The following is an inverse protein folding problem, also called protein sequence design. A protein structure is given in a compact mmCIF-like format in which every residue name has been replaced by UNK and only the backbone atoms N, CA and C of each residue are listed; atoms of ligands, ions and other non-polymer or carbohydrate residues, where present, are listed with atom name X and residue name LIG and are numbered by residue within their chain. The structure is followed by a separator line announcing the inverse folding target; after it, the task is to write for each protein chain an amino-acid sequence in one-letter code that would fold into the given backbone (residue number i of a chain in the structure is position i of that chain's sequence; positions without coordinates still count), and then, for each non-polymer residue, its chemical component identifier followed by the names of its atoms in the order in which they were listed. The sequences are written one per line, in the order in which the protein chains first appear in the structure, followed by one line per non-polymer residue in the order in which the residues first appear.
data_IF_668850783985
#
_entry.id   IF_668850783985
#
_cell.length_a   1.000
_cell.length_b   1.000
_cell.length_c   1.000
_cell.angle_alpha   90.00
_cell.angle_beta   90.00
_cell.angle_gamma   90.00
#
_symmetry.space_group_name_H-M   'P 1'
#
loop_
_entity.id
_entity.type
_entity.pdbx_description
1 polymer ?
#
# COMPACT_ATOMS: atom_id res chain seq x y z
N UNK A 1 -54.02 11.33 -4.24
CA UNK A 1 -55.58 12.26 -4.69
C UNK A 1 -55.57 11.51 -6.05
N UNK A 2 -55.84 10.67 -6.41
CA UNK A 2 -56.63 10.48 -7.70
C UNK A 2 -57.54 9.99 -7.92
N UNK A 3 -58.77 10.92 -8.44
CA UNK A 3 -60.58 10.49 -9.02
C UNK A 3 -60.80 9.88 -9.95
N UNK A 4 -60.99 8.50 -9.97
CA UNK A 4 -61.34 7.62 -10.90
C UNK A 4 -62.88 7.99 -11.20
N UNK A 5 -63.37 8.92 -12.34
CA UNK A 5 -64.39 8.88 -12.92
C UNK A 5 -65.10 7.92 -13.02
N UNK A 6 -66.41 7.07 -12.47
CA UNK A 6 -66.97 5.74 -12.81
C UNK A 6 -68.14 6.07 -13.86
N UNK A 7 -67.99 5.85 -14.97
CA UNK A 7 -69.00 6.20 -16.19
C UNK A 7 -69.78 5.27 -15.97
N UNK A 8 -71.36 5.54 -15.50
CA UNK A 8 -72.51 5.20 -15.26
C UNK A 8 -73.20 4.92 -16.47
N UNK A 9 -72.90 3.95 -17.03
CA UNK A 9 -73.95 2.99 -17.90
C UNK A 9 -75.31 2.72 -17.31
N UNK A 10 -76.61 3.32 -18.05
CA UNK A 10 -78.00 3.23 -17.44
C UNK A 10 -77.81 2.44 -18.47
N UNK A 11 -78.57 0.84 -18.40
CA UNK A 11 -78.90 0.03 -19.13
C UNK A 11 -80.31 -0.02 -18.46
N UNK A 12 -81.44 0.10 -19.68
CA UNK A 12 -82.77 -0.10 -19.75
C UNK A 12 -83.30 -1.24 -19.83
N UNK A 13 -84.43 -1.81 -19.25
CA UNK A 13 -84.79 -2.56 -19.02
C UNK A 13 -85.90 -2.65 -20.02
N UNK A 14 -86.31 -4.26 -20.56
CA UNK A 14 -87.10 -4.74 -21.08
C UNK A 14 -87.73 -5.87 -20.93
N UNK A 15 -89.35 -5.07 -19.91
CA UNK A 15 -90.41 -6.52 -19.77
C UNK A 15 -90.61 -7.47 -20.34
N UNK A 16 -90.55 -8.50 -20.34
CA UNK A 16 -91.30 -9.57 -20.79
C UNK A 16 -91.69 -10.90 -19.86
N UNK A 17 -92.37 -10.61 -19.02
CA UNK A 17 -93.16 -11.84 -18.51
C UNK A 17 -93.35 -13.37 -18.91
N UNK A 18 -92.21 -14.33 -18.51
CA UNK A 18 -92.38 -15.42 -19.43
C UNK A 18 -92.29 -16.29 -17.89
N UNK A 19 -93.15 -17.40 -17.69
CA UNK A 19 -93.20 -18.01 -16.62
C UNK A 19 -92.36 -19.21 -16.44
N UNK A 20 -91.73 -19.33 -16.24
CA UNK A 20 -90.59 -20.58 -16.13
C UNK A 20 -89.63 -21.12 -14.74
N UNK A 21 -90.57 -21.37 -13.97
CA UNK A 21 -90.31 -21.27 -12.55
C UNK A 21 -89.67 -23.03 -11.93
N UNK A 22 -89.09 -23.77 -13.07
CA UNK A 22 -88.41 -24.87 -12.62
C UNK A 22 -87.19 -24.90 -13.12
N UNK A 23 -86.19 -24.19 -13.51
CA UNK A 23 -85.07 -24.40 -14.25
C UNK A 23 -83.93 -23.57 -13.05
N UNK A 24 -84.53 -22.61 -12.13
CA UNK A 24 -83.78 -21.86 -11.31
C UNK A 24 -83.28 -22.60 -9.74
N UNK A 25 -83.32 -23.60 -9.65
CA UNK A 25 -82.78 -24.04 -8.60
C UNK A 25 -81.64 -24.49 -8.69
N UNK A 26 -81.29 -25.49 -10.15
CA UNK A 26 -80.14 -26.08 -10.44
C UNK A 26 -78.65 -25.06 -9.75
N UNK A 27 -79.14 -23.68 -10.87
CA UNK A 27 -77.70 -22.33 -10.90
C UNK A 27 -77.45 -21.97 -9.35
N UNK A 28 -78.29 -21.93 -8.31
CA UNK A 28 -78.04 -21.59 -7.03
C UNK A 28 -77.10 -22.70 -6.47
N UNK A 29 -77.23 -23.78 -6.79
CA UNK A 29 -76.61 -25.26 -6.09
C UNK A 29 -74.73 -24.53 -6.62
N UNK A 30 -74.92 -24.32 -7.94
CA UNK A 30 -73.32 -24.83 -8.67
C UNK A 30 -73.15 -23.23 -7.89
N UNK A 31 -73.34 -21.86 -7.84
CA UNK A 31 -73.11 -20.59 -7.55
C UNK A 31 -72.59 -20.65 -5.63
N UNK A 32 -73.31 -21.42 -5.26
CA UNK A 32 -72.79 -21.76 -3.74
C UNK A 32 -72.11 -22.78 -3.49
N UNK A 33 -71.26 -23.36 -4.40
CA UNK A 33 -70.31 -24.89 -4.36
C UNK A 33 -69.05 -24.05 -4.72
N UNK A 34 -69.25 -22.95 -5.92
CA UNK A 34 -68.12 -22.32 -6.50
C UNK A 34 -67.78 -21.66 -5.80
N UNK A 35 -68.41 -21.01 -4.81
CA UNK A 35 -68.20 -19.50 -3.82
C UNK A 35 -67.32 -20.85 -2.25
N UNK A 36 -67.82 -21.37 -2.36
CA UNK A 36 -67.27 -22.02 -1.16
C UNK A 36 -65.44 -22.70 -1.49
N UNK A 37 -65.36 -22.77 -2.63
CA UNK A 37 -64.15 -23.59 -3.29
C UNK A 37 -63.46 -22.24 -3.39
N UNK A 38 -63.87 -21.19 -3.73
CA UNK A 38 -62.84 -19.94 -3.80
C UNK A 38 -62.71 -19.48 -2.37
N UNK A 39 -63.88 -19.44 -1.62
CA UNK A 39 -63.25 -19.06 0.34
C UNK A 39 -62.38 -20.40 0.53
N UNK A 40 -62.48 -21.27 0.71
CA UNK A 40 -61.25 -21.92 0.59
C UNK A 40 -60.50 -21.86 0.13
N UNK A 41 -59.91 -21.55 -1.39
CA UNK A 41 -58.68 -21.36 -1.50
C UNK A 41 -57.95 -19.85 -1.15
N UNK A 42 -58.88 -19.29 -1.07
CA UNK A 42 -58.29 -17.62 -0.45
C UNK A 42 -57.99 -17.91 0.91
N UNK A 43 -58.82 -18.82 1.79
CA UNK A 43 -58.43 -19.28 3.18
C UNK A 43 -57.06 -20.08 3.17
N UNK A 44 -56.61 -20.94 2.35
CA UNK A 44 -55.37 -21.50 2.45
C UNK A 44 -54.55 -20.57 1.72
N UNK A 45 -54.45 -19.63 0.76
CA UNK A 45 -53.40 -18.61 0.06
C UNK A 45 -52.83 -18.00 1.31
N UNK A 46 -54.19 -17.31 2.30
CA UNK A 46 -53.97 -16.36 3.58
C UNK A 46 -52.93 -17.41 4.29
N UNK A 47 -53.26 -18.61 4.80
CA UNK A 47 -52.43 -19.63 5.95
C UNK A 47 -50.64 -19.79 5.41
N UNK A 48 -51.00 -20.32 3.94
CA UNK A 48 -49.72 -20.22 3.54
C UNK A 48 -48.80 -18.44 3.44
N UNK A 49 -49.52 -17.32 3.09
CA UNK A 49 -49.32 -16.04 3.45
C UNK A 49 -48.49 -16.10 4.66
N UNK A 50 -48.82 -15.91 5.60
CA UNK A 50 -48.91 -16.16 7.27
C UNK A 50 -47.53 -16.94 7.73
N UNK A 51 -47.45 -18.01 7.30
CA UNK A 51 -46.48 -19.10 7.38
C UNK A 51 -45.13 -18.70 6.72
N UNK A 52 -45.32 -17.65 5.35
CA UNK A 52 -43.89 -17.31 5.06
C UNK A 52 -43.89 -15.95 5.83
N UNK A 53 -44.67 -15.23 5.92
CA UNK A 53 -44.21 -13.89 6.83
C UNK A 53 -43.30 -14.27 7.79
N UNK A 54 -44.05 -15.33 9.00
CA UNK A 54 -43.19 -15.80 9.88
C UNK A 54 -41.65 -16.50 9.96
N UNK A 55 -41.79 -16.99 8.50
CA UNK A 55 -40.37 -17.51 8.13
C UNK A 55 -39.32 -16.51 7.55
N UNK A 56 -39.98 -15.57 7.59
CA UNK A 56 -39.35 -14.15 6.65
C UNK A 56 -39.04 -13.51 8.05
N UNK A 57 -39.62 -13.51 9.22
CA UNK A 57 -39.28 -13.00 10.24
C UNK A 57 -38.39 -13.51 10.90
N UNK A 58 -38.64 -15.23 11.24
CA UNK A 58 -37.55 -15.92 11.75
C UNK A 58 -36.04 -15.67 10.91
N UNK A 59 -35.77 -15.53 9.74
CA UNK A 59 -34.37 -15.22 9.07
C UNK A 59 -34.21 -13.63 9.49
N UNK A 60 -35.12 -12.49 9.35
CA UNK A 60 -34.56 -11.33 9.82
C UNK A 60 -33.98 -11.44 11.15
N UNK A 61 -34.66 -11.99 11.75
CA UNK A 61 -34.09 -12.66 13.53
C UNK A 61 -32.62 -12.86 13.61
N UNK A 62 -32.70 -14.44 12.72
CA UNK A 62 -31.41 -14.69 12.93
C UNK A 62 -30.04 -13.82 12.50
N UNK A 63 -30.68 -12.90 11.29
CA UNK A 63 -29.27 -12.08 10.66
C UNK A 63 -29.01 -11.25 12.28
N UNK A 64 -30.02 -10.42 12.51
CA UNK A 64 -30.22 -9.80 13.84
C UNK A 64 -28.75 -10.38 14.99
N UNK A 65 -28.86 -11.58 15.30
CA UNK A 65 -28.54 -11.98 16.34
C UNK A 65 -27.15 -12.16 15.34
N UNK A 66 -26.57 -12.82 14.54
CA UNK A 66 -25.52 -12.80 13.47
C UNK A 66 -24.77 -11.83 14.05
N UNK A 67 -25.36 -10.58 13.65
CA UNK A 67 -24.61 -9.17 13.16
C UNK A 67 -24.33 -8.96 14.47
N UNK A 68 -25.22 -9.02 15.73
CA UNK A 68 -24.79 -8.70 16.94
C UNK A 68 -23.53 -9.74 17.64
N UNK A 69 -23.85 -10.76 17.08
CA UNK A 69 -22.56 -12.04 17.31
C UNK A 69 -20.90 -11.74 17.09
N UNK A 70 -20.79 -10.73 15.63
CA UNK A 70 -20.23 -10.59 14.94
C UNK A 70 -19.69 -8.95 15.63
N UNK A 71 -20.50 -7.90 15.79
CA UNK A 71 -20.12 -7.04 16.46
C UNK A 71 -19.06 -7.07 17.98
N UNK A 72 -19.62 -8.31 18.86
CA UNK A 72 -18.81 -9.01 19.83
C UNK A 72 -17.43 -9.06 19.59
N UNK A 73 -17.38 -10.15 18.52
CA UNK A 73 -16.26 -10.90 17.83
C UNK A 73 -15.35 -9.64 17.58
N UNK A 74 -15.70 -8.62 17.13
CA UNK A 74 -15.04 -7.50 16.62
C UNK A 74 -14.37 -6.56 17.65
N UNK A 75 -15.10 -6.36 18.56
CA UNK A 75 -15.24 -6.00 19.45
C UNK A 75 -13.57 -6.04 20.34
N UNK A 76 -14.07 -7.67 20.58
CA UNK A 76 -12.78 -8.49 20.84
C UNK A 76 -11.39 -8.41 20.46
N UNK A 77 -11.56 -9.10 19.30
CA UNK A 77 -10.79 -8.62 18.32
C UNK A 77 -9.33 -7.25 18.51
N UNK A 78 -10.58 -6.24 18.45
CA UNK A 78 -10.12 -4.55 18.41
C UNK A 78 -9.48 -4.49 19.75
N UNK A 79 -10.05 -5.11 21.34
CA UNK A 79 -9.40 -5.03 22.65
C UNK A 79 -8.30 -5.98 22.68
N UNK A 80 -8.01 -7.40 22.06
CA UNK A 80 -6.73 -8.02 21.78
C UNK A 80 -5.49 -7.21 21.15
N UNK A 81 -5.80 -6.37 19.65
CA UNK A 81 -5.04 -5.47 19.10
C UNK A 81 -3.99 -4.61 19.93
N UNK A 82 -4.99 -3.76 20.33
CA UNK A 82 -4.99 -2.91 21.84
C UNK A 82 -4.33 -3.30 22.79
N UNK A 83 -4.09 -4.33 23.13
CA UNK A 83 -2.75 -4.95 24.08
C UNK A 83 -2.05 -5.47 23.58
N UNK A 84 -1.94 -6.06 22.60
CA UNK A 84 -0.67 -6.15 21.47
C UNK A 84 0.24 -5.09 21.02
N UNK A 85 -0.97 -3.69 20.68
CA UNK A 85 0.06 -2.41 20.37
C UNK A 85 0.75 -2.08 21.66
N UNK A 86 0.04 -1.87 22.87
CA UNK A 86 0.81 -1.41 23.99
C UNK A 86 1.93 -2.51 24.63
N UNK A 87 2.13 -4.05 24.22
CA UNK A 87 2.96 -5.03 24.24
C UNK A 87 4.17 -4.29 23.74
N UNK A 88 3.94 -4.21 22.42
CA UNK A 88 5.01 -3.42 21.30
C UNK A 88 5.56 -2.36 21.40
N UNK A 89 4.64 -1.61 21.87
CA UNK A 89 5.42 0.15 22.45
C UNK A 89 6.30 -0.19 23.86
N UNK A 90 5.84 -0.79 24.51
CA UNK A 90 6.40 -1.08 25.91
C UNK A 90 8.04 -1.91 25.51
N UNK A 91 8.02 -3.04 24.33
CA UNK A 91 9.15 -3.77 24.38
C UNK A 91 10.20 -2.67 23.53
N UNK A 92 9.46 -1.81 22.35
CA UNK A 92 10.07 -0.68 22.22
C UNK A 92 11.11 0.24 22.80
N UNK A 93 10.22 0.90 23.37
CA UNK A 93 11.01 1.86 24.78
C UNK A 93 11.87 1.12 25.79
N UNK A 94 11.86 0.01 25.60
CA UNK A 94 12.19 -0.79 27.08
C UNK A 94 14.28 -1.21 25.58
N UNK A 95 13.89 -1.10 24.63
CA UNK A 95 14.96 -1.80 23.39
C UNK A 95 16.01 -0.23 23.31
N UNK A 96 15.31 1.00 22.99
CA UNK A 96 15.74 2.32 23.08
C UNK A 96 16.52 2.67 24.12
N UNK A 97 15.73 2.84 25.28
CA UNK A 97 16.93 2.59 26.34
C UNK A 97 18.28 1.68 26.70
N UNK A 98 17.69 0.62 25.98
CA UNK A 98 19.00 -0.29 26.37
C UNK A 98 20.18 -0.01 25.27
N UNK A 99 19.74 0.65 23.99
CA UNK A 99 20.58 1.25 22.76
C UNK A 99 21.26 2.41 23.47
N UNK A 100 20.42 3.17 24.29
CA UNK A 100 21.06 4.25 24.96
C UNK A 100 22.32 4.19 25.81
N UNK A 101 21.37 3.00 26.84
CA UNK A 101 22.45 2.75 28.06
C UNK A 101 24.29 1.86 27.64
N UNK A 102 23.78 1.57 25.93
CA UNK A 102 24.80 0.71 25.66
C UNK A 102 25.90 1.54 24.34
N UNK A 103 25.39 2.88 23.97
CA UNK A 103 26.12 4.06 23.38
C UNK A 103 27.22 4.54 24.44
N UNK A 104 26.38 4.44 25.61
CA UNK A 104 26.75 5.40 26.76
C UNK A 104 27.84 4.54 27.26
N UNK A 105 27.82 3.33 27.29
CA UNK A 105 29.06 2.30 27.78
C UNK A 105 30.01 2.76 27.01
N UNK A 106 30.18 2.63 25.40
CA UNK A 106 30.69 2.23 24.67
C UNK A 106 31.95 3.76 24.37
N UNK A 107 30.62 4.91 24.67
CA UNK A 107 31.42 6.14 24.86
C UNK A 107 32.62 6.44 26.15
N UNK A 108 32.69 6.20 27.20
CA UNK A 108 32.80 5.82 28.56
C UNK A 108 34.36 5.05 28.12
N UNK A 109 34.21 3.96 27.44
CA UNK A 109 34.86 2.67 27.37
C UNK A 109 36.36 3.93 26.38
N UNK A 110 35.66 4.10 25.04
CA UNK A 110 36.71 4.88 24.05
C UNK A 110 37.46 6.03 24.47
N UNK A 111 36.45 6.79 25.65
CA UNK A 111 37.09 7.99 26.45
C UNK A 111 38.04 7.28 27.22
N UNK A 112 37.82 6.42 28.18
CA UNK A 112 39.21 5.63 29.02
C UNK A 112 40.76 5.06 28.11
N UNK A 113 40.46 4.75 26.93
CA UNK A 113 41.27 4.07 25.62
C UNK A 113 42.03 5.54 25.20
N UNK A 114 41.22 7.00 25.08
CA UNK A 114 42.13 7.61 24.16
C UNK A 114 42.79 8.47 25.73
N UNK A 115 42.26 8.40 27.10
CA UNK A 115 43.23 9.08 28.28
C UNK A 115 44.35 8.62 28.51
N UNK A 116 43.94 6.74 28.04
CA UNK A 116 45.25 6.25 28.22
C UNK A 116 46.72 5.89 27.51
N UNK A 117 45.88 6.47 26.28
CA UNK A 117 46.80 6.56 25.07
C UNK A 117 47.65 8.24 25.10
N UNK A 118 46.87 9.35 25.58
CA UNK A 118 47.45 10.27 25.83
C UNK A 118 48.65 10.48 26.87
N UNK A 119 48.27 9.67 28.18
CA UNK A 119 49.24 9.79 28.70
C UNK A 119 50.58 8.88 28.81
N UNK A 120 49.99 8.07 27.52
CA UNK A 120 51.43 6.90 27.42
C UNK A 120 52.18 8.16 26.33
N UNK A 121 51.75 8.70 25.82
CA UNK A 121 51.99 9.60 24.87
C UNK A 121 53.12 10.52 24.92
N UNK A 122 52.51 11.27 26.58
CA UNK A 122 52.97 12.24 27.43
C UNK A 122 54.03 11.69 28.06
N UNK A 123 54.26 10.67 28.48
CA UNK A 123 55.46 10.12 29.24
C UNK A 123 56.27 9.53 28.46
N UNK A 124 56.14 9.58 27.23
CA UNK A 124 56.90 9.29 25.98
C UNK A 124 58.21 10.32 26.01
N UNK A 125 56.93 11.70 25.41
CA UNK A 125 57.56 12.92 25.80
C UNK A 125 58.35 13.47 26.77
N UNK A 126 58.50 12.45 27.82
CA UNK A 126 58.82 13.79 28.52
C UNK A 126 60.68 13.34 28.27
N UNK A 127 61.54 14.13 28.29
CA UNK A 127 62.94 13.69 28.22
C UNK A 127 63.53 13.42 29.03
N UNK A 128 63.82 12.14 28.83
CA UNK A 128 65.25 12.30 30.10
C UNK A 128 65.90 13.02 30.14
N UNK A 129 66.26 13.89 31.17
CA UNK A 129 67.37 14.61 31.41
C UNK A 129 68.39 13.91 31.60
N UNK A 130 68.97 13.64 30.92
CA UNK A 130 70.34 12.96 30.64
C UNK A 130 71.29 14.19 30.80
N UNK A 131 71.84 15.06 31.91
CA UNK A 131 72.51 15.53 32.23
C UNK A 131 73.68 15.06 32.53
N UNK A 132 74.19 15.50 31.28
CA UNK A 132 75.66 15.67 31.07
C UNK A 132 76.18 16.96 30.72
N UNK A 133 76.31 17.52 31.52
CA UNK A 133 77.24 18.75 31.75
C UNK A 133 78.75 18.63 30.80
N UNK A 134 78.34 20.17 29.89
CA UNK A 134 79.32 20.46 28.94
C UNK A 134 79.38 22.10 28.93
N UNK A 135 79.78 23.32 29.76
CA UNK A 135 80.35 23.87 29.59
C UNK A 135 79.81 25.08 28.29
N UNK A 136 79.46 26.00 28.83
CA UNK A 136 79.34 27.65 27.87
C UNK A 136 79.83 28.19 26.86
N UNK A 137 79.12 28.19 25.93
CA UNK A 137 79.68 29.45 24.55
C UNK A 137 78.10 30.03 24.49
N UNK A 138 78.71 31.55 24.32
CA UNK A 138 77.93 32.86 24.12
C UNK A 138 78.16 33.03 22.64
N UNK A 139 76.61 33.72 21.99
CA UNK A 139 77.39 34.42 21.30
C UNK A 139 75.01 33.66 21.12
N UNK A 140 74.14 34.80 19.96
CA UNK A 140 74.64 36.46 19.77
C UNK A 140 72.91 36.35 19.11
N UNK A 141 72.23 37.18 19.70
CA UNK A 141 70.96 37.94 19.15
C UNK A 141 70.85 38.15 17.30
N UNK A 142 70.17 37.18 16.59
CA UNK A 142 69.88 38.41 15.24
C UNK A 142 68.22 38.25 15.69
N UNK A 143 67.48 39.37 15.21
CA UNK A 143 66.10 39.56 15.14
C UNK A 143 65.39 39.11 13.88
N UNK A 144 64.55 38.21 13.76
CA UNK A 144 63.93 37.47 12.32
C UNK A 144 62.55 38.56 12.22
N UNK A 145 62.91 38.76 10.72
CA UNK A 145 61.98 39.93 10.26
C UNK A 145 60.22 39.36 10.06
N UNK A 146 59.38 40.35 10.53
CA UNK A 146 57.89 40.24 9.76
C UNK A 146 57.68 39.67 8.95
N UNK A 147 56.85 38.55 9.17
CA UNK A 147 56.30 37.96 7.81
C UNK A 147 54.96 38.39 7.13
N UNK A 148 54.93 38.59 5.97
CA UNK A 148 54.05 40.00 5.20
C UNK A 148 52.67 39.29 5.30
N UNK A 149 51.93 40.48 5.72
CA UNK A 149 50.37 40.34 5.50
C UNK A 149 50.05 39.99 3.91
N UNK A 150 49.41 38.43 3.38
CA UNK A 150 49.23 38.44 2.22
C UNK A 150 47.55 39.09 2.45
N UNK A 151 47.56 39.66 1.20
CA UNK A 151 46.38 40.47 0.24
C UNK A 151 45.14 39.46 -0.75
N UNK A 152 44.27 39.46 0.10
CA UNK A 152 43.15 37.93 -0.42
C UNK A 152 43.10 39.45 -1.37
N UNK A 153 43.05 38.36 -2.96
CA UNK A 153 42.34 39.67 -3.96
C UNK A 153 40.83 39.43 -4.22
N UNK A 154 40.20 39.89 -4.31
CA UNK A 154 38.63 40.07 -4.80
C UNK A 154 38.48 39.20 -6.11
N UNK A 155 37.68 38.29 -6.20
CA UNK A 155 36.90 37.56 -7.06
C UNK A 155 36.01 38.32 -7.90
N UNK A 156 36.67 38.98 -9.36
CA UNK A 156 36.05 40.00 -10.34
C UNK A 156 35.16 39.24 -11.07
N UNK A 157 33.46 39.29 -9.99
CA UNK A 157 32.92 39.07 -11.60
C UNK A 157 33.17 39.76 -12.86
N UNK A 158 33.12 39.04 -13.75
CA UNK A 158 32.65 39.49 -15.21
C UNK A 158 33.67 38.65 -16.29
N UNK A 159 33.38 37.35 -16.97
CA UNK A 159 33.10 37.71 -18.41
C UNK A 159 31.86 37.15 -19.04
N UNK A 160 31.25 37.45 -19.69
CA UNK A 160 30.57 36.99 -20.80
C UNK A 160 30.75 36.22 -21.28
N UNK A 161 30.49 34.67 -21.57
CA UNK A 161 30.39 33.72 -22.89
C UNK A 161 29.51 33.25 -23.19
N UNK A 162 28.98 33.69 -24.34
CA UNK A 162 27.91 32.97 -25.00
C UNK A 162 29.10 32.17 -26.12
N UNK A 163 28.39 31.00 -25.42
CA UNK A 163 28.77 29.42 -25.95
C UNK A 163 27.36 29.04 -25.61
N UNK A 164 27.43 29.47 -27.99
CA UNK A 164 26.80 28.16 -28.59
C UNK A 164 27.37 27.42 -28.54
N UNK A 165 27.27 26.21 -28.20
CA UNK A 165 27.74 24.56 -28.13
C UNK A 165 26.42 23.96 -28.00
N UNK A 166 26.37 23.90 -29.63
CA UNK A 166 25.85 22.40 -30.32
C UNK A 166 26.80 21.55 -29.72
N UNK A 167 26.18 20.30 -28.79
CA UNK A 167 26.51 19.13 -28.71
C UNK A 167 25.45 18.21 -27.50
N UNK A 168 24.99 17.33 -28.07
CA UNK A 168 23.80 16.82 -27.65
C UNK A 168 24.65 15.78 -26.56
N UNK A 169 23.93 16.07 -25.43
CA UNK A 169 24.12 15.31 -24.18
C UNK A 169 22.77 13.94 -24.46
N UNK A 170 23.07 12.73 -25.23
CA UNK A 170 22.09 12.33 -25.36
C UNK A 170 21.93 11.04 -23.84
N UNK A 171 21.10 11.90 -23.47
CA UNK A 171 20.74 10.53 -22.28
C UNK A 171 20.11 8.98 -22.79
N UNK A 172 20.53 8.12 -22.41
CA UNK A 172 19.96 6.87 -23.30
C UNK A 172 18.40 7.10 -22.81
N UNK A 173 17.82 7.37 -23.20
CA UNK A 173 16.23 7.14 -23.41
C UNK A 173 16.31 5.58 -23.76
N UNK A 174 15.67 4.78 -23.24
CA UNK A 174 15.32 3.72 -23.32
C UNK A 174 14.00 3.73 -24.42
N UNK A 175 13.55 4.83 -25.16
CA UNK A 175 12.83 4.44 -26.25
C UNK A 175 12.71 3.48 -27.20
N UNK A 176 12.49 1.71 -25.94
CA UNK A 176 12.54 0.77 -26.71
C UNK A 176 11.15 0.96 -28.09
N UNK A 177 11.46 1.12 -28.51
CA UNK A 177 10.24 1.02 -30.51
C UNK A 177 9.90 -0.30 -30.32
N UNK A 178 9.00 -0.62 -29.26
CA UNK A 178 7.97 -1.84 -29.73
C UNK A 178 6.90 -1.82 -30.46
N UNK A 179 7.28 -2.14 -31.58
CA UNK A 179 5.90 -2.23 -32.44
C UNK A 179 5.08 -2.42 -32.35
N UNK A 180 4.07 -1.94 -32.67
CA UNK A 180 2.45 -1.97 -31.61
C UNK A 180 1.68 -2.69 -32.98
N UNK A 181 1.48 -3.81 -32.13
CA UNK A 181 0.44 -5.18 -32.43
C UNK A 181 -0.61 -4.29 -31.35
N UNK A 182 -1.95 -4.23 -32.46
CA UNK A 182 -2.78 -2.94 -32.29
C UNK A 182 -3.62 -3.70 -31.07
N UNK A 183 -3.34 -3.37 -30.13
CA UNK A 183 -4.41 -3.21 -28.68
C UNK A 183 -3.74 -3.33 -27.75
N UNK A 184 -2.67 -3.14 -27.37
CA UNK A 184 -2.03 -2.86 -26.23
C UNK A 184 -2.92 -2.06 -24.78
N UNK A 185 -3.84 -2.85 -24.13
CA UNK A 185 -4.48 -1.92 -23.37
C UNK A 185 -3.39 -1.29 -22.05
N UNK A 186 -3.06 0.13 -22.24
CA UNK A 186 -3.17 1.36 -21.37
C UNK A 186 -2.64 0.78 -19.75
N UNK A 187 -1.53 0.50 -19.61
CA UNK A 187 -0.98 0.04 -18.18
C UNK A 187 -0.26 1.35 -17.52
N UNK A 188 -0.66 1.55 -16.08
CA UNK A 188 0.52 2.32 -15.47
C UNK A 188 1.55 1.82 -15.69
N UNK A 189 2.47 2.89 -16.49
CA UNK A 189 4.07 2.62 -16.18
C UNK A 189 4.91 2.91 -15.17
N UNK A 190 5.87 1.93 -14.80
CA UNK A 190 7.21 1.62 -13.69
C UNK A 190 8.39 2.83 -13.87
N UNK A 191 7.75 4.06 -13.14
CA UNK A 191 9.04 5.23 -12.92
C UNK A 191 9.40 4.96 -11.39
N UNK A 192 10.66 5.95 -11.63
CA UNK A 192 10.40 6.66 -10.01
C UNK A 192 9.86 7.88 -9.66
N UNK A 193 9.82 8.00 -8.29
CA UNK A 193 9.19 8.86 -7.86
C UNK A 193 9.33 10.67 -8.39
N UNK A 194 10.61 10.89 -8.73
CA UNK A 194 10.88 12.41 -9.84
C UNK A 194 10.28 12.00 -10.90
N UNK A 195 9.89 10.71 -11.72
CA UNK A 195 9.26 11.09 -12.93
C UNK A 195 7.69 10.90 -12.71
N UNK A 196 7.26 10.44 -11.82
CA UNK A 196 5.87 10.49 -11.39
C UNK A 196 5.43 12.05 -10.71
N UNK A 197 6.25 12.58 -10.18
CA UNK A 197 5.97 13.98 -9.80
C UNK A 197 5.62 14.92 -10.74
N UNK A 198 6.57 14.88 -11.91
CA UNK A 198 6.49 15.92 -13.16
C UNK A 198 5.77 15.10 -13.90
N UNK A 199 4.98 13.70 -13.70
CA UNK A 199 3.91 13.38 -14.83
C UNK A 199 2.57 14.09 -14.06
N UNK A 200 2.79 14.04 -12.74
CA UNK A 200 1.39 14.21 -11.96
C UNK A 200 0.67 15.56 -12.21
N UNK A 201 1.54 16.45 -12.14
CA UNK A 201 1.12 18.23 -12.72
C UNK A 201 1.41 18.49 -14.45
N UNK A 202 2.31 17.82 -15.19
CA UNK A 202 2.42 17.90 -16.53
C UNK A 202 1.81 16.75 -17.20
N UNK A 203 1.36 15.86 -16.95
CA UNK A 203 1.08 14.99 -17.52
C UNK A 203 2.39 14.17 -18.17
N UNK A 204 2.07 13.59 -19.27
CA UNK A 204 3.15 12.97 -20.31
C UNK A 204 2.77 13.27 -22.36
N UNK A 205 2.85 12.72 -23.05
CA UNK A 205 3.08 13.31 -24.25
C UNK A 205 1.50 12.93 -25.07
N UNK A 206 1.66 11.34 -24.35
CA UNK A 206 -0.24 11.16 -24.43
C UNK A 206 -1.50 11.71 -23.11
N UNK A 207 -1.06 12.16 -22.36
CA UNK A 207 -1.82 12.70 -21.69
C UNK A 207 -1.41 14.28 -21.14
N UNK A 208 -2.02 15.42 -22.12
CA UNK A 208 -1.91 16.44 -22.19
C UNK A 208 -1.39 17.07 -20.55
N UNK A 209 -2.64 16.74 -20.01
CA UNK A 209 -2.76 16.80 -18.35
C UNK A 209 -2.31 16.28 -17.08
N UNK A 210 -1.82 17.05 -15.85
CA UNK A 210 -1.77 16.17 -14.80
C UNK A 210 -2.58 14.83 -14.52
N UNK A 211 -1.37 13.80 -14.09
CA UNK A 211 -2.16 12.91 -14.04
C UNK A 211 -2.93 13.14 -12.39
N UNK A 212 -2.93 13.95 -11.76
CA UNK A 212 -3.82 14.65 -10.74
C UNK A 212 -5.06 14.28 -10.79
N UNK A 213 -5.28 14.61 -12.23
CA UNK A 213 -6.84 14.43 -12.93
C UNK A 213 -7.30 13.58 -12.99
N UNK A 214 -6.75 12.37 -12.93
CA UNK A 214 -6.94 10.94 -13.83
C UNK A 214 -7.69 10.18 -12.75
N UNK A 215 -9.35 9.87 -12.83
CA UNK A 215 -10.17 8.58 -12.45
C UNK A 215 -9.19 8.03 -12.25
N UNK A 216 -9.08 7.24 -11.35
CA UNK A 216 -8.31 5.68 -11.31
C UNK A 216 -9.46 4.84 -11.60
N UNK A 217 -10.92 5.08 -11.77
CA UNK A 217 -12.19 3.85 -11.60
C UNK A 217 -12.22 3.96 -13.37
N UNK A 218 -11.36 4.85 -14.17
CA UNK A 218 -11.54 4.86 -15.71
C UNK A 218 -10.18 3.73 -16.23
N UNK A 219 -9.29 3.47 -14.71
CA UNK A 219 -7.79 2.50 -15.71
C UNK A 219 -8.53 1.07 -15.95
N UNK A 220 -7.64 0.29 -16.32
CA UNK A 220 -7.95 -1.19 -16.16
C UNK A 220 -7.48 -1.41 -14.60
N UNK A 221 -8.27 -2.38 -14.54
CA UNK A 221 -8.33 -3.48 -13.19
C UNK A 221 -6.74 -3.49 -12.14
N UNK A 222 -5.72 -4.18 -12.98
CA UNK A 222 -4.60 -3.95 -13.01
C UNK A 222 -3.99 -3.08 -12.75
N UNK A 223 -4.10 -1.86 -13.29
CA UNK A 223 -3.18 -0.06 -12.96
C UNK A 223 -3.92 0.50 -11.80
N UNK A 224 -5.01 -0.15 -11.54
CA UNK A 224 -5.67 1.39 -10.88
C UNK A 224 -5.21 0.97 -9.58
N UNK A 225 -4.89 -0.28 -8.89
CA UNK A 225 -3.91 -0.01 -7.47
C UNK A 225 -2.87 0.47 -7.35
N UNK A 226 -2.06 0.50 -8.57
CA UNK A 226 -0.81 1.64 -9.06
C UNK A 226 -1.04 2.77 -9.10
N UNK A 227 -2.29 2.80 -9.26
CA UNK A 227 -2.76 4.49 -9.73
C UNK A 227 -2.92 5.48 -8.22
N UNK A 228 -3.83 4.52 -7.53
CA UNK A 228 -4.14 4.70 -6.26
C UNK A 228 -2.91 4.81 -5.06
N UNK A 229 -1.90 4.16 -5.17
CA UNK A 229 -0.61 4.18 -4.35
C UNK A 229 0.07 5.41 -5.38
N UNK A 230 0.37 5.66 -6.28
CA UNK A 230 0.92 6.83 -6.48
C UNK A 230 0.34 8.29 -6.39
N UNK A 231 -0.75 8.11 -6.31
CA UNK A 231 -1.35 9.16 -5.80
C UNK A 231 -1.44 9.57 -4.42
N UNK A 232 -1.49 8.67 -3.33
CA UNK A 232 -0.91 8.32 -2.22
C UNK A 232 0.27 9.50 -1.88
N UNK A 233 1.35 8.30 -2.83
CA UNK A 233 2.70 9.27 -2.61
C UNK A 233 3.01 10.43 -2.93
N UNK A 234 2.12 10.92 -4.34
CA UNK A 234 1.76 12.35 -5.06
C UNK A 234 2.00 13.31 -3.88
N UNK A 235 0.24 13.22 -3.50
CA UNK A 235 -0.56 13.64 -2.09
C UNK A 235 0.66 13.97 -1.25
N UNK A 236 1.19 13.50 -0.35
CA UNK A 236 2.33 13.01 0.63
C UNK A 236 3.03 14.03 0.48
N UNK A 237 3.73 14.43 -0.76
CA UNK A 237 4.87 15.42 -0.87
C UNK A 237 4.15 16.95 -1.18
N UNK A 238 2.65 16.64 -2.21
CA UNK A 238 1.99 18.02 -2.22
C UNK A 238 1.34 18.75 -1.02
N UNK A 239 1.59 18.23 0.00
CA UNK A 239 0.95 18.37 1.36
C UNK A 239 2.35 18.91 2.18
N UNK A 240 3.28 18.24 2.24
CA UNK A 240 4.81 18.70 2.54
C UNK A 240 4.95 20.00 1.56
N UNK A 241 4.78 20.12 0.37
CA UNK A 241 5.46 20.94 -0.15
C UNK A 241 4.65 22.27 0.07
N UNK A 242 3.04 22.10 0.61
CA UNK A 242 2.48 23.41 0.96
C UNK A 242 2.74 22.94 2.33
N UNK A 243 3.22 22.78 2.95
CA UNK A 243 3.40 22.80 4.66
C UNK A 243 4.33 23.53 5.27
N UNK A 244 5.43 23.55 3.97
CA UNK A 244 6.56 24.47 3.95
C UNK A 244 6.85 25.06 3.20
N UNK A 245 5.83 26.21 2.61
CA UNK A 245 5.95 27.54 1.59
C UNK A 245 6.73 27.02 1.11
N UNK A 246 6.69 25.90 0.58
CA UNK A 246 7.23 25.67 -1.36
C UNK A 246 7.08 26.14 -1.96
N UNK A 247 5.23 26.32 -2.02
CA UNK A 247 4.13 26.70 -3.22
C UNK A 247 2.98 27.07 -2.29
N UNK A 248 2.79 28.20 -2.72
CA UNK A 248 1.56 28.71 -2.32
C UNK A 248 0.02 27.66 -2.19
N UNK A 249 -0.24 26.96 -3.60
CA UNK A 249 -0.99 25.91 -4.01
C UNK A 249 -0.95 25.37 -4.41
N UNK A 250 -1.48 23.82 -5.15
CA UNK A 250 -1.33 22.55 -5.82
C UNK A 250 -1.23 23.53 -7.51
N UNK A 251 -1.92 24.67 -7.87
CA UNK A 251 -2.16 25.50 -9.22
C UNK A 251 -0.75 26.04 -9.27
N UNK A 252 -0.13 26.66 -8.36
CA UNK A 252 1.61 26.89 -8.28
C UNK A 252 2.12 25.79 -8.75
N UNK A 253 2.34 24.76 -8.02
CA UNK A 253 3.42 23.86 -8.72
C UNK A 253 2.59 23.30 -9.75
N UNK A 254 1.87 23.41 -9.98
CA UNK A 254 1.27 22.99 -11.96
C UNK A 254 1.54 23.98 -12.85
N UNK A 255 2.08 25.38 -12.32
CA UNK A 255 2.43 26.40 -13.29
C UNK A 255 3.89 26.51 -13.28
N UNK A 256 4.73 25.73 -12.04
CA UNK A 256 6.37 26.17 -12.07
C UNK A 256 6.34 25.26 -13.39
N UNK A 257 7.65 25.93 -13.93
CA UNK A 257 8.80 25.38 -14.73
C UNK A 257 9.31 23.89 -14.15
N UNK A 258 9.47 22.60 -15.49
CA UNK A 258 10.35 21.91 -14.44
C UNK A 258 11.39 21.67 -13.65
N UNK A 259 12.20 22.70 -14.05
CA UNK A 259 13.58 23.23 -13.38
C UNK A 259 12.99 23.25 -11.97
N UNK A 260 12.47 24.35 -11.80
CA UNK A 260 11.69 24.80 -9.92
C UNK A 260 10.49 23.82 -9.53
N UNK A 261 10.20 23.28 -10.50
CA UNK A 261 9.15 21.58 -9.88
C UNK A 261 9.75 20.65 -9.32
N UNK A 262 10.72 20.41 -9.98
CA UNK A 262 12.10 19.37 -9.42
C UNK A 262 13.02 19.57 -8.27
N UNK A 263 12.99 21.42 -7.87
CA UNK A 263 13.97 21.29 -6.74
C UNK A 263 12.87 21.50 -5.88
N UNK A 264 11.25 21.66 -5.86
CA UNK A 264 10.38 21.33 -4.84
C UNK A 264 9.92 19.73 -4.67
N UNK A 265 10.39 19.11 -5.35
CA UNK A 265 10.20 17.95 -5.34
C UNK A 265 11.59 17.36 -4.38
N UNK A 266 12.36 17.42 -4.81
CA UNK A 266 13.99 17.22 -4.16
C UNK A 266 14.17 17.93 -2.32
N UNK A 267 13.25 19.29 -2.66
CA UNK A 267 13.16 19.62 -0.88
C UNK A 267 11.93 19.00 -0.08
N UNK A 268 11.01 18.47 -1.13
CA UNK A 268 9.48 17.87 -0.26
C UNK A 268 9.85 16.11 0.02
N UNK A 269 10.82 15.90 -0.54
CA UNK A 269 10.62 14.93 -0.66
C UNK A 269 12.17 14.09 0.63
N UNK A 270 12.68 15.10 0.61
CA UNK A 270 13.98 15.50 1.90
C UNK A 270 13.55 15.54 2.94
N UNK A 271 12.49 16.38 3.11
CA UNK A 271 11.39 16.48 4.74
C UNK A 271 11.01 15.27 4.56
N UNK A 272 10.31 15.07 3.78
CA UNK A 272 9.40 13.42 3.92
C UNK A 272 10.33 12.03 4.67
N UNK A 273 11.48 12.12 3.78
CA UNK A 273 12.48 10.93 4.65
C UNK A 273 13.34 11.58 5.47
N UNK A 274 13.52 12.62 5.86
CA UNK A 274 14.60 12.52 6.99
C UNK A 274 13.77 13.83 8.12
N UNK A 275 12.92 14.67 8.22
CA UNK A 275 12.25 15.60 8.92
C UNK A 275 10.97 15.80 9.00
N UNK A 276 9.95 14.36 8.87
CA UNK A 276 8.70 14.31 8.67
C UNK A 276 8.47 14.51 10.02
N UNK A 277 7.18 15.56 10.27
CA UNK A 277 6.48 16.04 12.06
C UNK A 277 5.24 14.66 11.98
N UNK A 278 5.48 14.02 10.96
CA UNK A 278 4.05 12.64 11.68
C UNK A 278 5.38 11.41 11.80
N UNK A 279 6.60 11.64 12.29
CA UNK A 279 7.25 9.99 11.95
C UNK A 279 8.01 10.38 11.10
N UNK A 280 9.66 9.97 11.04
CA UNK A 280 10.22 9.71 10.32
C UNK A 280 9.89 8.97 9.43
N UNK A 281 10.01 8.70 8.03
CA UNK A 281 9.93 7.66 6.89
C UNK A 281 10.90 6.59 6.80
N UNK A 282 12.59 7.38 6.89
CA UNK A 282 13.76 6.64 7.18
C UNK A 282 13.65 5.53 8.09
N UNK A 283 12.61 5.68 9.35
CA UNK A 283 12.83 4.45 10.29
C UNK A 283 11.97 3.69 9.66
N UNK A 284 12.87 2.84 9.32
CA UNK A 284 12.99 1.38 8.52
C UNK A 284 11.61 0.46 8.71
N UNK A 285 10.87 0.54 9.78
CA UNK A 285 9.37 0.34 10.05
C UNK A 285 8.27 1.49 9.08
N UNK A 286 8.31 2.56 8.17
CA UNK A 286 7.55 3.08 7.64
C UNK A 286 8.05 2.75 6.59
N UNK A 287 9.32 2.35 5.70
CA UNK A 287 9.57 2.32 4.39
C UNK A 287 8.63 0.66 4.21
N UNK A 288 9.31 -0.22 5.50
CA UNK A 288 8.20 -1.50 5.12
C UNK A 288 7.08 -1.26 5.18
N UNK A 289 6.40 -0.38 5.89
CA UNK A 289 4.65 -0.01 5.62
C UNK A 289 4.56 0.61 4.14
N UNK A 290 5.17 1.65 3.77
CA UNK A 290 4.87 1.89 2.24
C UNK A 290 5.26 1.00 1.07
N UNK A 291 6.13 -0.03 1.30
CA UNK A 291 6.79 -1.33 0.55
C UNK A 291 5.47 -2.23 1.08
N UNK A 292 5.14 -2.60 2.06
CA UNK A 292 3.93 -3.19 2.24
C UNK A 292 2.09 -2.47 2.04
N UNK A 293 2.30 -1.68 1.69
CA UNK A 293 1.07 -1.19 1.16
C UNK A 293 1.21 -0.92 0.25
N UNK A 294 2.24 -1.30 -0.68
CA UNK A 294 2.47 -1.95 -2.24
C UNK A 294 2.22 -3.12 -1.91
N UNK A 295 3.10 -4.21 -1.34
CA UNK A 295 3.15 -5.79 -1.40
C UNK A 295 1.54 -6.42 -0.52
N UNK A 296 1.20 -5.31 0.63
CA UNK A 296 -0.40 -5.75 0.52
C UNK A 296 -1.57 -5.26 -0.36
N UNK A 297 -1.23 -4.37 -1.20
CA UNK A 297 -2.36 -4.07 -2.40
C UNK A 297 -1.75 -4.94 -3.25
N UNK A 298 -0.61 -5.21 -3.35
CA UNK A 298 -0.58 -6.38 -4.67
C UNK A 298 -0.96 -7.77 -3.93
N UNK A 299 -0.94 -8.08 -2.57
CA UNK A 299 -1.85 -9.42 -1.58
C UNK A 299 -3.22 -9.20 -2.28
N UNK A 300 -3.64 -8.63 -1.97
CA UNK A 300 -5.07 -7.69 -2.39
C UNK A 300 -5.86 -8.38 -3.63
N UNK A 301 -4.63 -7.38 -4.69
CA UNK A 301 -5.10 -7.89 -6.05
C UNK A 301 -5.05 -9.49 -6.67
N UNK A 302 -4.12 -9.81 -5.85
CA UNK A 302 -3.89 -11.45 -6.35
C UNK A 302 -5.01 -12.20 -5.40
N UNK A 303 -5.56 -11.76 -4.45
CA UNK A 303 -6.56 -12.34 -3.40
C UNK A 303 -8.20 -12.63 -5.06
N UNK A 304 -8.21 -11.77 -5.45
CA UNK A 304 -8.75 -11.14 -6.57
C UNK A 304 -8.83 -11.87 -7.83
N UNK A 305 -7.51 -11.87 -8.58
CA UNK A 305 -6.77 -12.93 -9.82
C UNK A 305 -7.10 -14.45 -8.92
N UNK A 306 -7.14 -14.60 -7.99
CA UNK A 306 -7.11 -15.84 -7.69
C UNK A 306 -8.52 -16.40 -7.50
N UNK A 307 -10.01 -15.99 -7.39
CA UNK A 307 -11.15 -16.25 -7.74
C UNK A 307 -11.18 -16.37 -9.39
N UNK A 308 -10.39 -16.12 -9.92
CA UNK A 308 -10.00 -16.20 -11.67
C UNK A 308 -9.57 -18.06 -11.83
N UNK A 309 -10.51 -18.83 -11.59
CA UNK A 309 -9.97 -20.06 -11.23
C UNK A 309 -10.10 -21.00 -12.57
N UNK A 310 -10.46 -20.08 -13.48
CA UNK A 310 -9.71 -20.59 -15.28
C UNK A 310 -8.68 -20.87 -15.79
N UNK A 311 -7.44 -19.67 -15.19
CA UNK A 311 -6.33 -19.39 -16.04
C UNK A 311 -5.24 -20.39 -15.84
N UNK A 312 -5.27 -21.57 -14.42
CA UNK A 312 -4.42 -22.35 -13.91
C UNK A 312 -3.96 -23.43 -14.84
N UNK A 313 -3.05 -23.23 -15.57
CA UNK A 313 -2.64 -24.51 -16.11
C UNK A 313 -1.54 -25.17 -15.48
N UNK A 314 -2.10 -26.45 -14.98
CA UNK A 314 -1.00 -27.20 -14.31
C UNK A 314 0.29 -27.20 -14.36
N UNK A 315 0.86 -26.59 -12.85
CA UNK A 315 2.44 -26.24 -13.13
C UNK A 315 2.94 -27.16 -12.45
N UNK A 316 3.76 -27.74 -13.18
CA UNK A 316 4.74 -28.65 -12.93
C UNK A 316 5.55 -28.36 -11.88
N UNK A 317 5.95 -29.18 -10.84
CA UNK A 317 7.02 -29.33 -9.88
C UNK A 317 8.14 -29.91 -10.69
N UNK A 318 9.34 -29.40 -10.76
CA UNK A 318 10.69 -29.68 -10.88
C UNK A 318 11.27 -30.08 -9.75
N UNK A 319 11.59 -31.52 -8.95
CA UNK A 319 12.16 -31.81 -7.90
C UNK A 319 13.75 -31.54 -8.53
N UNK A 320 14.00 -31.40 -9.60
CA UNK A 320 15.74 -31.06 -9.95
C UNK A 320 15.85 -29.86 -9.79
N UNK A 321 14.92 -29.10 -10.10
CA UNK A 321 15.31 -27.41 -10.23
C UNK A 321 16.75 -26.95 -9.36
N UNK A 322 17.56 -26.21 -9.51
CA UNK A 322 18.18 -25.55 -8.12
C UNK A 322 17.39 -24.60 -6.66
N UNK A 323 18.07 -25.03 -5.72
CA UNK A 323 17.07 -24.37 -4.42
C UNK A 323 16.93 -22.91 -4.60
N UNK A 324 17.91 -22.12 -5.15
CA UNK A 324 17.56 -20.67 -5.64
C UNK A 324 16.50 -20.29 -6.51
N UNK A 325 16.40 -21.39 -7.40
CA UNK A 325 15.11 -21.34 -8.37
C UNK A 325 13.60 -21.45 -7.44
N UNK A 326 14.09 -22.45 -7.16
CA UNK A 326 12.64 -23.13 -6.31
C UNK A 326 12.07 -21.56 -5.18
N UNK A 327 13.52 -20.91 -4.33
CA UNK A 327 13.19 -20.00 -3.90
C UNK A 327 12.32 -18.59 -4.18
N UNK A 328 13.02 -18.60 -5.69
CA UNK A 328 12.65 -17.61 -6.40
C UNK A 328 10.88 -17.79 -6.79
N UNK A 329 10.90 -19.02 -7.14
CA UNK A 329 9.60 -19.44 -7.70
C UNK A 329 8.67 -19.55 -5.90
N UNK A 330 8.93 -19.79 -5.03
CA UNK A 330 8.31 -19.82 -3.77
C UNK A 330 7.98 -18.59 -3.47
N UNK A 331 8.45 -17.42 -3.53
CA UNK A 331 8.48 -15.78 -3.35
C UNK A 331 7.71 -15.06 -4.45
N UNK A 332 8.14 -15.43 -5.94
CA UNK A 332 7.69 -14.54 -6.92
C UNK A 332 7.14 -15.65 -7.54
N UNK A 333 6.64 -16.24 -8.12
CA UNK A 333 6.27 -17.02 -8.62
C UNK A 333 6.73 -17.52 -10.04
N UNK A 334 6.31 -17.84 -10.83
CA UNK A 334 7.06 -18.35 -12.38
C UNK A 334 6.67 -17.52 -13.70
N UNK A 335 7.23 -16.25 -13.74
CA UNK A 335 6.83 -15.41 -14.71
C UNK A 335 7.12 -16.12 -16.21
N UNK A 336 7.65 -17.11 -16.26
CA UNK A 336 7.34 -17.94 -17.39
C UNK A 336 6.37 -19.10 -17.94
N UNK A 337 5.80 -19.21 -17.09
CA UNK A 337 4.90 -19.97 -16.99
C UNK A 337 3.47 -19.66 -16.45
N UNK A 338 3.73 -18.14 -16.26
CA UNK A 338 2.74 -17.50 -15.76
C UNK A 338 1.93 -17.84 -14.15
N UNK A 339 2.64 -18.71 -13.46
CA UNK A 339 2.31 -19.31 -12.21
C UNK A 339 2.64 -17.96 -10.96
N UNK A 340 1.40 -18.26 -10.52
CA UNK A 340 1.86 -17.00 -8.99
C UNK A 340 2.89 -18.01 -8.00
N UNK A 341 3.13 -17.03 -6.69
CA UNK A 341 4.18 -17.37 -5.69
C UNK A 341 3.69 -18.84 -5.06
N UNK A 342 4.57 -19.86 -5.09
CA UNK A 342 4.38 -21.03 -4.63
C UNK A 342 3.22 -21.25 -3.39
N UNK A 343 3.80 -20.14 -2.23
CA UNK A 343 3.32 -19.75 -1.34
C UNK A 343 1.68 -19.35 -1.22
N UNK A 344 1.14 -19.38 -2.05
CA UNK A 344 -0.24 -19.43 -2.84
C UNK A 344 -1.12 -20.29 -3.41
N UNK A 345 -0.16 -21.18 -4.02
CA UNK A 345 -0.78 -22.37 -4.26
C UNK A 345 -1.58 -23.48 -3.33
N UNK A 346 -2.94 -24.24 -3.46
CA UNK A 346 -3.08 -25.36 -2.77
C UNK A 346 -1.89 -26.11 -3.14
N UNK A 347 -1.80 -26.95 -2.69
CA UNK A 347 -1.08 -28.10 -2.85
C UNK A 347 -2.00 -29.27 -3.86
N UNK A 348 -3.15 -28.84 -3.80
CA UNK A 348 -4.19 -29.52 -5.46
C UNK A 348 -3.85 -29.18 -6.38
N UNK A 349 -3.13 -28.20 -6.50
CA UNK A 349 -2.74 -27.24 -7.45
C UNK A 349 -0.89 -26.95 -8.14
N UNK A 350 -0.32 -27.75 -6.84
CA UNK A 350 1.07 -28.45 -7.44
C UNK A 350 0.75 -29.23 -7.76
N UNK A 351 0.70 -29.86 -9.18
CA UNK A 351 1.09 -30.79 -10.37
C UNK A 351 2.53 -31.54 -10.18
N UNK A 352 2.57 -32.45 -9.37
CA UNK A 352 3.40 -33.44 -9.05
C UNK A 352 3.16 -34.38 -8.34
N UNK A 353 3.39 -36.00 -9.05
CA UNK A 353 3.53 -37.06 -8.17
C UNK A 353 4.17 -37.73 -7.22
N UNK A 354 5.18 -36.72 -6.57
CA UNK A 354 6.07 -36.45 -5.42
C UNK A 354 5.66 -36.20 -3.96
N UNK A 355 5.11 -37.14 -3.46
CA UNK A 355 4.50 -37.05 -1.97
C UNK A 355 5.11 -36.72 -1.08
N UNK A 356 6.44 -36.96 -0.55
CA UNK A 356 7.42 -36.59 -0.11
C UNK A 356 7.68 -34.94 0.42
N UNK A 357 7.68 -34.50 -1.68
CA UNK A 357 8.14 -32.93 -1.48
C UNK A 357 6.94 -32.35 -1.11
N UNK A 358 5.77 -33.02 -1.50
CA UNK A 358 4.47 -31.95 -1.46
C UNK A 358 3.98 -31.98 0.49
N UNK A 359 4.23 -32.88 1.19
CA UNK A 359 4.54 -33.04 2.47
C UNK A 359 5.43 -31.86 3.12
N UNK A 360 6.50 -31.98 2.42
CA UNK A 360 8.04 -31.00 2.98
C UNK A 360 7.27 -29.40 2.67
N UNK A 361 6.85 -29.57 1.79
CA UNK A 361 5.80 -28.29 0.92
C UNK A 361 5.07 -27.77 2.18
N UNK A 362 4.51 -28.68 2.21
CA UNK A 362 3.00 -28.24 2.92
C UNK A 362 3.87 -28.03 4.55
N UNK A 363 4.71 -28.91 5.11
CA UNK A 363 5.47 -28.78 6.46
C UNK A 363 5.87 -27.12 6.41
N UNK A 364 7.39 -26.67 5.23
CA UNK A 364 8.12 -25.36 5.28
C UNK A 364 6.62 -24.32 5.20
N UNK A 365 5.55 -24.48 4.63
CA UNK A 365 4.30 -23.28 4.68
C UNK A 365 3.88 -23.01 6.18
N UNK A 366 3.30 -23.96 6.54
CA UNK A 366 3.25 -24.53 7.76
C UNK A 366 3.59 -23.94 9.38
N UNK A 367 5.72 -24.15 8.76
CA UNK A 367 6.73 -23.61 9.78
C UNK A 367 6.77 -21.92 9.41
N UNK A 368 6.71 -21.59 8.47
CA UNK A 368 6.50 -20.50 7.86
C UNK A 368 5.44 -19.15 8.48
N UNK A 369 4.44 -20.25 8.75
CA UNK A 369 3.15 -19.47 8.87
C UNK A 369 2.89 -19.54 10.48
N UNK A 370 3.94 -20.18 10.88
CA UNK A 370 3.54 -20.04 12.76
C UNK A 370 4.04 -19.39 13.21
N UNK A 371 3.17 -18.17 14.29
CA UNK A 371 4.10 -16.97 14.77
C UNK A 371 5.00 -17.04 15.79
N UNK A 372 5.04 -18.37 16.15
CA UNK A 372 6.18 -18.33 17.14
C UNK A 372 7.49 -18.53 16.63
N UNK A 373 8.30 -18.30 15.48
CA UNK A 373 9.46 -18.29 15.27
C UNK A 373 9.88 -16.70 15.41
N UNK A 374 9.01 -15.57 15.53
CA UNK A 374 9.75 -14.28 16.03
C UNK A 374 9.99 -14.21 17.88
N UNK A 375 10.31 -15.28 18.15
CA UNK A 375 10.54 -15.58 20.07
C UNK A 375 11.23 -16.63 20.42
N UNK A 376 12.44 -17.10 19.96
CA UNK A 376 13.23 -18.02 20.57
C UNK A 376 14.89 -17.34 20.56
N UNK A 377 15.34 -16.29 21.51
CA UNK A 377 16.56 -16.46 21.82
C UNK A 377 17.28 -17.52 21.53
N UNK A 378 18.88 -17.05 20.71
CA UNK A 378 19.86 -18.00 21.26
C UNK A 378 20.62 -17.44 22.70
N UNK A 379 20.47 -18.80 23.33
CA UNK A 379 21.38 -18.56 24.88
C UNK A 379 23.01 -18.29 24.37
#
# INVERSE_FOLDING_TARGET
MMAFACRRCSYVNPSTDSPCSVEQQHDTSTLVHNQRRIRSSDDQRLADLETKEARCDAIVAHMQSVALALEEEKATLDSALRVENIQLRTQVAYLEVKVIALEQALMAELGREIIDEVARLAQAASPQSTLDATTSSTAERQPIHACSRERVHPWTNDEDDVIESSHPFALPHGEAEVEADGTTEWCWPRMSAAILWHRWFHGDASLRFGWRYMDASTLPTASQAKATASRVVAQALVDIALAHDMASSEDELAAMARGDLMHVFDGALRIWLHDNPNGNVADRSTLLHLLEVTVLLAHVQWRQATLCASCVKTTTFRPHQPVRTFWLQWFRGDATNGTCPFRFLSPKMLGGRDPILLDWIITLTRWLSQPRWCHRKAC
#
